data_IF_968319760577
#
_entry.id   IF_968319760577
#
_cell.length_a   1.000
_cell.length_b   1.000
_cell.length_c   1.000
_cell.angle_alpha   90.00
_cell.angle_beta   90.00
_cell.angle_gamma   90.00
#
_symmetry.space_group_name_H-M   'P 1'
#
loop_
_entity.id
_entity.type
_entity.pdbx_description
1 polymer ?
#
# COMPACT_ATOMS: atom_id res chain seq x y z
N UNK A 1 12.42 14.64 19.68
CA UNK A 1 13.15 13.57 19.49
C UNK A 1 12.03 12.47 20.36
N UNK A 2 11.35 11.32 20.59
CA UNK A 2 10.27 10.90 21.14
C UNK A 2 11.06 9.16 21.42
N UNK A 3 11.60 9.08 22.73
CA UNK A 3 12.35 7.24 23.01
C UNK A 3 11.23 6.45 22.45
N UNK A 4 11.51 5.61 21.64
CA UNK A 4 10.61 4.53 21.69
C UNK A 4 10.63 3.99 22.88
N UNK A 5 9.81 3.40 23.78
CA UNK A 5 9.97 2.57 24.92
C UNK A 5 10.43 1.19 24.50
N UNK A 6 11.12 0.10 25.44
CA UNK A 6 11.75 -0.72 25.24
C UNK A 6 11.00 -2.30 24.15
N UNK A 7 9.32 -1.58 24.90
CA UNK A 7 8.22 -3.05 24.38
C UNK A 7 8.16 -2.47 22.88
N UNK A 8 7.86 -1.44 22.45
CA UNK A 8 7.54 -0.65 20.91
C UNK A 8 8.98 -1.01 20.37
N UNK A 9 10.18 -0.83 20.88
CA UNK A 9 11.50 -0.98 20.00
C UNK A 9 11.40 -2.35 19.90
N UNK A 10 11.03 -3.80 21.15
CA UNK A 10 11.14 -4.61 20.82
C UNK A 10 10.20 -5.23 19.41
N UNK A 11 8.70 -4.69 19.21
CA UNK A 11 7.77 -4.66 18.58
C UNK A 11 8.23 -4.30 17.07
N UNK A 12 8.58 -3.67 16.84
CA UNK A 12 8.96 -3.35 15.94
C UNK A 12 10.27 -3.93 15.28
N UNK A 13 11.71 -4.61 16.08
CA UNK A 13 12.40 -5.63 15.88
C UNK A 13 11.69 -7.15 15.30
N UNK A 14 11.07 -7.01 15.89
CA UNK A 14 9.71 -8.37 15.33
C UNK A 14 8.98 -8.12 13.82
N UNK A 15 8.53 -6.83 13.88
CA UNK A 15 7.84 -6.19 12.35
C UNK A 15 8.91 -6.39 11.65
N UNK A 16 9.93 -6.07 11.58
CA UNK A 16 11.50 -5.82 10.82
C UNK A 16 11.83 -7.47 10.24
N UNK A 17 11.95 -8.01 11.31
CA UNK A 17 12.28 -9.16 10.85
C UNK A 17 11.38 -10.30 9.85
N UNK A 18 10.08 -10.09 9.90
CA UNK A 18 9.24 -10.68 9.56
C UNK A 18 9.12 -10.20 7.88
N UNK A 19 9.31 -8.39 7.70
CA UNK A 19 8.85 -8.49 6.60
C UNK A 19 10.13 -8.48 5.83
N UNK A 20 11.21 -8.24 5.75
CA UNK A 20 12.79 -7.93 5.57
C UNK A 20 12.91 -9.60 5.17
N UNK A 21 12.48 -10.45 6.25
CA UNK A 21 13.03 -12.10 5.65
C UNK A 21 11.69 -12.74 4.76
N UNK A 22 10.46 -11.76 4.49
CA UNK A 22 9.26 -12.57 3.81
C UNK A 22 8.96 -13.92 4.93
N UNK A 23 9.32 -13.99 6.18
CA UNK A 23 8.40 -14.87 6.87
C UNK A 23 7.22 -14.75 7.26
N UNK A 24 6.59 -16.11 7.03
CA UNK A 24 5.37 -16.36 7.95
C UNK A 24 4.88 -15.96 9.25
N UNK A 25 3.58 -15.51 9.45
CA UNK A 25 3.25 -14.96 10.74
C UNK A 25 3.51 -15.84 11.94
N UNK A 26 3.45 -17.01 11.66
CA UNK A 26 3.42 -18.68 13.20
C UNK A 26 5.36 -18.64 13.08
N UNK A 27 5.81 -17.96 12.54
CA UNK A 27 6.85 -17.53 13.13
C UNK A 27 7.52 -16.61 14.49
N UNK A 28 6.43 -16.14 14.47
CA UNK A 28 6.33 -14.61 15.82
C UNK A 28 6.37 -16.02 17.27
N UNK A 29 5.44 -16.75 17.03
CA UNK A 29 4.90 -17.83 18.56
C UNK A 29 5.82 -19.21 18.22
N UNK A 30 6.31 -19.00 16.99
CA UNK A 30 7.28 -20.30 17.12
C UNK A 30 8.10 -20.70 17.80
N UNK A 31 8.06 -21.75 18.86
CA UNK A 31 8.66 -22.36 19.65
C UNK A 31 10.66 -22.30 19.60
N UNK A 32 10.85 -22.68 18.88
CA UNK A 32 12.17 -22.95 18.65
C UNK A 32 12.75 -21.77 18.02
N UNK A 33 12.15 -20.88 17.45
CA UNK A 33 12.78 -19.39 17.02
C UNK A 33 12.74 -18.14 17.91
N UNK A 34 11.39 -18.34 19.03
CA UNK A 34 11.91 -17.95 20.27
C UNK A 34 12.83 -18.14 21.48
N UNK A 35 13.40 -19.20 21.29
CA UNK A 35 14.42 -20.12 21.76
C UNK A 35 15.83 -19.02 21.23
N UNK A 36 15.65 -19.31 19.66
CA UNK A 36 17.52 -18.33 18.58
C UNK A 36 17.32 -17.04 19.20
N UNK A 37 16.30 -16.16 18.92
CA UNK A 37 16.04 -14.75 19.17
C UNK A 37 16.25 -14.08 20.13
N UNK A 38 16.99 -13.30 20.32
CA UNK A 38 17.19 -12.05 21.16
C UNK A 38 16.32 -11.38 21.74
N UNK A 39 14.95 -11.90 20.85
CA UNK A 39 13.68 -10.75 21.36
C UNK A 39 13.03 -11.12 22.32
N UNK A 40 12.40 -10.77 22.77
CA UNK A 40 11.47 -10.54 23.81
C UNK A 40 10.13 -10.92 23.45
N UNK A 41 9.32 -12.64 23.74
CA UNK A 41 8.23 -12.77 23.29
C UNK A 41 7.27 -11.92 22.96
N UNK A 42 6.42 -12.17 22.02
CA UNK A 42 5.46 -11.22 21.30
C UNK A 42 4.57 -11.96 20.93
N UNK A 43 3.14 -11.39 20.57
CA UNK A 43 2.16 -12.08 20.08
C UNK A 43 2.11 -12.05 18.60
N UNK A 44 1.35 -12.76 17.77
CA UNK A 44 0.95 -12.51 16.10
C UNK A 44 -0.34 -11.47 16.17
N UNK A 45 -0.62 -11.12 17.50
CA UNK A 45 -1.83 -10.01 17.22
C UNK A 45 -1.12 -8.73 17.38
N UNK A 46 -0.09 -8.58 18.53
CA UNK A 46 0.45 -7.56 18.71
C UNK A 46 1.33 -6.87 17.41
N UNK A 47 2.19 -7.99 16.76
CA UNK A 47 2.90 -7.61 15.50
C UNK A 47 1.79 -7.32 14.14
N UNK A 48 0.58 -7.61 13.87
CA UNK A 48 -0.09 -7.89 13.42
C UNK A 48 -0.67 -6.10 13.43
N UNK A 49 -1.00 -5.76 14.57
CA UNK A 49 -1.67 -4.51 15.17
C UNK A 49 -0.41 -3.40 15.06
N UNK A 50 0.77 -3.84 15.20
CA UNK A 50 1.62 -2.71 14.80
C UNK A 50 1.86 -2.34 13.22
N UNK A 51 1.78 -3.73 12.49
CA UNK A 51 2.10 -3.20 11.29
C UNK A 51 0.54 -2.44 10.89
N UNK A 52 -0.65 -2.90 11.34
CA UNK A 52 -1.93 -1.68 10.61
C UNK A 52 -1.76 -0.21 11.67
N UNK A 53 -1.40 -0.21 12.03
CA UNK A 53 -1.11 1.58 13.01
C UNK A 53 -0.17 2.32 12.12
N UNK A 54 1.04 1.22 11.73
CA UNK A 54 2.67 1.72 10.82
C UNK A 54 1.92 2.25 9.36
N UNK A 55 0.93 1.26 8.62
CA UNK A 55 0.12 1.31 7.41
C UNK A 55 -0.44 2.95 8.01
N UNK A 56 -1.20 2.75 8.90
CA UNK A 56 -2.23 3.69 8.93
C UNK A 56 -1.32 5.37 8.93
N UNK A 57 -0.20 5.17 9.70
CA UNK A 57 0.50 6.49 9.99
C UNK A 57 1.38 6.66 8.30
N UNK A 58 1.48 6.19 7.78
CA UNK A 58 2.29 6.46 6.84
C UNK A 58 1.48 6.64 5.73
N UNK A 59 -0.18 6.20 5.31
CA UNK A 59 -0.83 6.80 4.96
C UNK A 59 -1.47 8.15 5.19
N UNK A 60 -1.44 8.13 6.46
CA UNK A 60 -1.75 9.75 6.96
C UNK A 60 -0.56 10.94 6.49
N UNK A 61 0.33 10.21 6.63
CA UNK A 61 1.81 11.06 6.31
C UNK A 61 1.66 11.21 4.28
N UNK A 62 1.45 10.50 4.11
CA UNK A 62 1.10 10.30 1.93
C UNK A 62 0.00 11.16 1.69
N UNK A 63 -1.38 10.84 2.77
CA UNK A 63 -2.50 11.87 2.65
C UNK A 63 -2.11 13.32 2.56
N UNK A 64 -0.99 14.02 3.47
CA UNK A 64 -0.76 14.97 3.94
C UNK A 64 0.01 15.58 2.61
N UNK A 65 0.98 14.83 1.85
CA UNK A 65 2.21 14.99 1.09
C UNK A 65 1.66 15.33 -0.11
N UNK A 66 0.19 14.32 -0.32
CA UNK A 66 -0.36 14.52 -1.59
C UNK A 66 -1.64 15.68 -1.55
N UNK A 67 -1.66 16.75 -0.61
CA UNK A 67 -2.03 17.42 -1.13
C UNK A 67 -3.59 17.62 -2.15
N UNK A 68 -3.39 19.19 -2.21
CA UNK A 68 -5.52 18.85 -3.56
C UNK A 68 -5.38 18.38 -4.78
N UNK A 69 -3.97 18.06 -5.34
CA UNK A 69 -3.03 18.07 -6.52
C UNK A 69 -2.11 17.32 -6.50
N UNK A 70 -2.41 15.72 -7.16
CA UNK A 70 -1.04 15.18 -7.39
C UNK A 70 -1.10 14.17 -8.82
N UNK A 71 -0.26 13.86 -9.28
CA UNK A 71 -0.04 12.85 -10.06
C UNK A 71 -0.06 11.47 -9.49
N UNK A 72 -0.85 10.31 -10.46
CA UNK A 72 -0.93 8.81 -10.15
C UNK A 72 -0.05 8.21 -11.44
N UNK A 73 0.68 7.22 -10.82
CA UNK A 73 1.02 6.81 -11.81
C UNK A 73 1.09 4.89 -11.45
N UNK A 74 -0.01 4.39 -12.48
CA UNK A 74 -0.09 2.95 -12.60
C UNK A 74 0.75 2.35 -13.89
N UNK A 75 1.52 1.01 -12.85
CA UNK A 75 1.89 -0.02 -13.96
C UNK A 75 1.11 -1.23 -14.13
N UNK A 76 0.63 -1.83 -15.22
CA UNK A 76 0.71 -3.26 -14.93
C UNK A 76 -1.10 -3.04 -14.95
N UNK A 77 -1.58 -3.34 -15.76
CA UNK A 77 -3.09 -3.94 -16.21
C UNK A 77 -3.41 -4.72 -17.39
N UNK A 78 -2.81 -6.01 -17.60
CA UNK A 78 -3.14 -6.88 -18.80
C UNK A 78 -5.07 -6.82 -18.15
N UNK A 79 -5.27 -7.18 -19.77
CA UNK A 79 -7.10 -7.88 -19.79
C UNK A 79 -6.96 -9.54 -18.38
N UNK A 80 -7.10 -9.23 -17.92
CA UNK A 80 -7.37 -10.93 -17.27
C UNK A 80 -8.59 -11.34 -17.88
N UNK A 81 -8.85 -12.89 -18.21
CA UNK A 81 -9.84 -13.18 -18.88
C UNK A 81 -11.03 -13.43 -18.45
N UNK A 82 -10.73 -13.15 -16.55
CA UNK A 82 -11.93 -12.52 -16.28
C UNK A 82 -13.31 -11.17 -16.28
N UNK A 83 -12.76 -10.76 -17.03
CA UNK A 83 -13.73 -9.92 -17.45
C UNK A 83 -13.88 -8.23 -16.73
N UNK A 84 -12.40 -8.01 -16.17
CA UNK A 84 -12.15 -6.42 -15.14
C UNK A 84 -12.49 -5.52 -15.96
N UNK A 85 -13.92 -5.00 -16.27
CA UNK A 85 -14.65 -4.35 -17.02
C UNK A 85 -13.97 -2.81 -16.49
N UNK A 86 -14.23 -1.39 -17.38
CA UNK A 86 -13.48 -0.11 -17.15
C UNK A 86 -14.35 0.03 -15.87
N UNK A 87 -15.26 -0.25 -15.40
CA UNK A 87 -16.13 0.06 -14.02
C UNK A 87 -15.47 -0.46 -13.31
N UNK A 88 -15.47 -1.02 -13.04
CA UNK A 88 -14.63 -2.44 -11.82
C UNK A 88 -13.47 -1.73 -11.56
N UNK A 89 -12.74 -1.49 -12.52
CA UNK A 89 -11.62 -0.84 -11.96
C UNK A 89 -11.60 1.12 -11.33
N UNK A 90 -12.66 1.44 -11.93
CA UNK A 90 -12.81 2.72 -11.38
C UNK A 90 -13.22 2.82 -10.43
N UNK A 91 -14.45 1.52 -9.61
CA UNK A 91 -14.83 1.29 -8.14
C UNK A 91 -12.99 1.25 -7.40
N UNK A 92 -12.58 0.18 -7.60
CA UNK A 92 -11.22 -0.21 -7.10
C UNK A 92 -10.75 1.12 -6.89
N UNK A 93 -10.07 1.70 -7.88
CA UNK A 93 -9.35 2.79 -8.26
C UNK A 93 -10.28 3.94 -7.06
N UNK A 94 -11.60 4.04 -6.93
CA UNK A 94 -12.20 5.11 -6.02
C UNK A 94 -12.18 4.76 -4.65
N UNK A 95 -11.91 3.24 -4.39
CA UNK A 95 -11.46 2.81 -3.24
C UNK A 95 -10.49 2.95 -2.41
N UNK A 96 -9.39 2.76 -3.17
CA UNK A 96 -8.13 3.10 -2.67
C UNK A 96 -7.77 4.86 -2.67
N UNK A 97 -8.10 5.60 -3.41
CA UNK A 97 -8.12 6.72 -2.76
C UNK A 97 -8.94 7.35 -1.80
N UNK A 98 -10.38 6.65 -1.67
CA UNK A 98 -10.99 6.57 0.05
C UNK A 98 -9.76 6.31 1.33
N UNK A 99 -8.71 5.44 0.94
CA UNK A 99 -7.92 5.18 2.11
C UNK A 99 -6.93 6.39 2.51
N UNK A 100 -6.71 7.04 1.60
CA UNK A 100 -5.97 8.10 1.96
C UNK A 100 -6.69 9.71 2.17
N UNK A 101 -8.32 9.21 1.70
CA UNK A 101 -9.14 11.02 2.12
C UNK A 101 -8.95 11.61 1.12
N UNK A 102 -8.64 10.69 -0.40
CA UNK A 102 -8.79 11.24 -1.55
C UNK A 102 -9.71 11.19 -2.70
N UNK A 103 -9.89 11.95 -3.02
CA UNK A 103 -10.99 11.86 -4.69
C UNK A 103 -10.40 11.97 -5.78
N UNK A 104 -11.45 11.49 -6.61
CA UNK A 104 -11.35 11.62 -8.25
C UNK A 104 -10.85 13.17 -8.66
N UNK A 105 -11.32 14.31 -8.11
CA UNK A 105 -11.32 15.31 -8.53
C UNK A 105 -9.60 15.82 -8.05
N UNK A 106 -9.00 15.27 -7.08
CA UNK A 106 -7.83 15.62 -6.80
C UNK A 106 -6.73 15.21 -7.93
N UNK A 107 -6.92 14.59 -9.21
CA UNK A 107 -5.94 13.71 -9.65
C UNK A 107 -6.10 14.27 -10.46
N UNK A 108 -4.55 15.09 -10.90
CA UNK A 108 -4.56 15.84 -11.90
C UNK A 108 -3.87 15.42 -13.19
N UNK A 109 -3.30 14.03 -12.82
CA UNK A 109 -2.26 13.58 -13.83
C UNK A 109 -2.47 11.98 -13.85
N UNK A 110 -2.94 11.33 -14.97
CA UNK A 110 -2.88 9.56 -14.65
C UNK A 110 -2.08 9.01 -15.76
N UNK A 111 -1.19 8.26 -15.13
CA UNK A 111 -0.19 7.84 -16.65
C UNK A 111 -0.47 5.99 -16.39
N UNK A 112 -0.69 5.58 -17.23
CA UNK A 112 -0.26 4.12 -17.26
C UNK A 112 -0.25 3.88 -18.44
N UNK A 113 0.03 2.19 -18.65
CA UNK A 113 0.58 1.40 -19.38
C UNK A 113 -1.37 0.91 -20.41
N UNK A 114 -1.14 0.66 -21.55
CA UNK A 114 -2.06 -0.11 -22.13
C UNK A 114 -3.77 0.62 -22.66
N UNK A 115 -4.36 -0.11 -23.36
CA UNK A 115 -5.61 0.74 -23.56
C UNK A 115 -7.22 0.78 -22.71
N UNK A 116 -6.60 0.25 -21.74
CA UNK A 116 -7.91 0.40 -20.46
C UNK A 116 -7.18 1.58 -19.56
N UNK A 117 -6.36 1.26 -19.44
CA UNK A 117 -5.63 2.94 -18.76
C UNK A 117 -6.65 3.66 -19.23
N UNK A 118 -6.35 3.97 -20.63
CA UNK A 118 -6.95 5.34 -21.46
C UNK A 118 -8.26 5.26 -21.47
N UNK A 119 -9.15 3.79 -21.07
CA UNK A 119 -10.64 4.34 -20.75
C UNK A 119 -11.02 4.75 -19.44
N UNK A 120 -10.07 4.23 -18.50
CA UNK A 120 -10.31 4.47 -16.99
C UNK A 120 -9.81 5.79 -16.47
N UNK A 121 -8.93 6.20 -17.28
CA UNK A 121 -8.25 7.94 -17.27
C UNK A 121 -9.99 8.38 -18.17
N UNK A 122 -10.00 8.39 -18.97
CA UNK A 122 -11.08 9.29 -19.65
C UNK A 122 -12.14 9.20 -18.81
N UNK A 123 -12.87 8.27 -18.07
CA UNK A 123 -14.00 8.16 -16.87
C UNK A 123 -13.57 8.74 -15.81
N UNK A 124 -12.19 8.87 -15.18
CA UNK A 124 -12.31 9.75 -14.45
C UNK A 124 -11.84 11.32 -14.11
N UNK A 125 -12.31 12.27 -15.70
CA UNK A 125 -12.07 13.23 -15.93
C UNK A 125 -10.87 14.00 -15.99
N UNK A 126 -9.74 13.08 -15.61
CA UNK A 126 -8.05 13.82 -15.56
C UNK A 126 -7.40 13.89 -16.44
N UNK A 127 -6.72 14.69 -16.57
CA UNK A 127 -5.16 15.37 -17.94
C UNK A 127 -4.63 13.82 -18.14
N UNK A 128 -4.63 12.99 -19.29
CA UNK A 128 -4.04 11.87 -19.54
C UNK A 128 -2.79 11.99 -20.45
N UNK A 129 -1.77 11.42 -19.52
CA UNK A 129 -0.45 11.45 -20.20
C UNK A 129 -0.06 10.14 -20.73
N UNK A 130 -0.26 9.55 -22.13
CA UNK A 130 -0.07 7.98 -22.12
C UNK A 130 1.40 7.91 -22.24
N UNK A 131 1.81 7.62 -21.75
CA UNK A 131 3.51 6.84 -21.69
C UNK A 131 3.84 5.56 -23.15
N UNK A 132 4.08 6.11 -24.35
CA UNK A 132 4.42 5.37 -25.46
C UNK A 132 5.60 4.69 -25.25
N UNK A 133 5.29 3.45 -25.32
CA UNK A 133 6.08 2.31 -24.90
C UNK A 133 6.73 2.16 -26.40
N UNK A 134 8.00 3.06 -26.40
CA UNK A 134 8.78 3.07 -27.92
C UNK A 134 9.54 2.15 -28.23
N UNK A 135 8.46 0.80 -28.73
CA UNK A 135 9.25 -0.39 -29.21
C UNK A 135 8.45 -0.74 -30.12
#
# INVERSE_FOLDING_TARGET
FHFADAATANVHKWTRWIIEQNLPFCEIENKLTRQMVRLDPVTISTVKRAMELAAKRIGAAIEEEMGEGFGFVFDGWSKGDDGQSAVAHVEHFEAILKVYGKTKTMVKVLVGDGVVSISAAQMLNSSIAAASSGL
#
